data_IF_936963822167
#
_entry.id   IF_936963822167
#
_cell.length_a   1.000
_cell.length_b   1.000
_cell.length_c   1.000
_cell.angle_alpha   90.00
_cell.angle_beta   90.00
_cell.angle_gamma   90.00
#
_symmetry.space_group_name_H-M   'P 1'
#
loop_
_entity.id
_entity.type
_entity.pdbx_description
1 polymer ?
#
# COMPACT_ATOMS: atom_id res chain seq x y z
N UNK A 1 -13.54 -24.21 3.25
CA UNK A 1 -12.38 -23.03 3.90
C UNK A 1 -13.46 -22.24 5.23
N UNK A 2 -13.02 -22.52 6.31
CA UNK A 2 -13.34 -22.49 7.22
C UNK A 2 -13.81 -21.12 7.94
N UNK A 3 -14.97 -20.43 7.99
CA UNK A 3 -15.27 -19.29 8.15
C UNK A 3 -13.93 -17.93 8.60
N UNK A 4 -13.87 -17.04 8.47
CA UNK A 4 -12.92 -16.33 9.32
C UNK A 4 -13.36 -15.60 10.60
N UNK A 5 -12.48 -15.54 11.75
CA UNK A 5 -12.97 -14.94 12.78
C UNK A 5 -13.04 -13.32 12.66
N UNK A 6 -12.16 -12.75 11.63
CA UNK A 6 -11.91 -11.62 11.51
C UNK A 6 -12.98 -11.40 10.26
N UNK A 7 -13.35 -9.84 10.23
CA UNK A 7 -14.02 -9.23 8.90
C UNK A 7 -12.83 -9.10 7.89
N UNK A 8 -13.38 -9.33 6.69
CA UNK A 8 -12.24 -8.21 5.83
C UNK A 8 -11.93 -6.92 5.80
N UNK A 9 -10.60 -6.55 5.62
CA UNK A 9 -10.11 -4.82 5.73
C UNK A 9 -11.39 -4.56 4.42
N UNK A 10 -12.13 -3.40 5.20
CA UNK A 10 -12.73 -2.77 4.81
C UNK A 10 -12.37 -1.15 5.38
N UNK A 11 -11.85 -0.28 4.32
CA UNK A 11 -12.16 0.94 4.85
C UNK A 11 -13.16 1.91 4.95
N UNK A 12 -13.58 2.02 6.04
CA UNK A 12 -14.99 2.71 6.17
C UNK A 12 -14.37 4.21 7.14
N UNK A 13 -15.33 4.99 7.33
CA UNK A 13 -15.13 7.02 7.73
C UNK A 13 -14.33 6.52 9.16
N UNK A 14 -14.67 5.00 9.64
CA UNK A 14 -14.19 5.39 11.13
C UNK A 14 -12.82 4.95 10.96
N UNK A 15 -11.77 4.22 10.28
CA UNK A 15 -10.91 4.40 10.01
C UNK A 15 -9.28 5.84 9.68
N UNK A 16 -10.18 6.49 9.59
CA UNK A 16 -10.17 8.11 9.22
C UNK A 16 -10.43 9.15 10.19
N UNK A 17 -12.21 9.13 10.65
CA UNK A 17 -11.97 9.75 12.20
C UNK A 17 -11.04 9.24 13.04
N UNK A 18 -9.91 10.61 13.31
CA UNK A 18 -9.33 11.04 14.64
C UNK A 18 -9.24 11.44 15.05
N UNK A 19 -9.58 12.17 16.67
CA UNK A 19 -9.93 12.84 17.59
C UNK A 19 -9.06 14.10 17.33
N UNK A 20 -7.75 13.52 17.28
CA UNK A 20 -6.69 14.37 17.44
C UNK A 20 -5.45 14.76 16.35
N UNK A 21 -6.38 14.72 15.27
CA UNK A 21 -5.32 14.97 14.13
C UNK A 21 -5.12 15.99 14.11
N UNK A 22 -3.52 16.77 13.73
CA UNK A 22 -3.08 17.92 13.73
C UNK A 22 -2.56 17.80 12.40
N UNK A 23 -2.14 19.26 11.90
CA UNK A 23 -1.50 19.59 10.47
C UNK A 23 -2.10 18.86 9.25
N UNK A 24 -1.05 18.59 8.13
CA UNK A 24 -1.25 17.76 7.31
C UNK A 24 -1.91 16.53 7.11
N UNK A 25 -1.83 15.73 8.50
CA UNK A 25 -2.55 14.39 8.54
C UNK A 25 -3.75 14.56 8.71
N UNK A 26 -4.49 15.38 8.97
CA UNK A 26 -5.95 16.38 9.01
C UNK A 26 -6.52 16.60 8.06
N UNK A 27 -5.82 17.18 6.50
CA UNK A 27 -6.13 17.94 5.36
C UNK A 27 -6.19 16.47 4.73
N UNK A 28 -5.06 15.49 4.25
CA UNK A 28 -5.28 14.01 3.99
C UNK A 28 -6.16 13.44 3.97
N UNK A 29 -6.35 13.39 5.30
CA UNK A 29 -7.54 12.79 5.83
C UNK A 29 -9.12 13.10 5.54
N UNK A 30 -9.44 14.40 5.59
CA UNK A 30 -10.54 15.42 4.99
C UNK A 30 -10.33 15.09 3.42
N UNK A 31 -9.70 14.85 2.52
CA UNK A 31 -9.96 14.46 1.13
C UNK A 31 -10.10 12.88 1.19
N UNK A 32 -9.70 12.31 1.93
CA UNK A 32 -10.45 10.94 1.92
C UNK A 32 -11.73 10.79 2.19
N UNK A 33 -11.85 11.42 3.44
CA UNK A 33 -13.77 11.39 3.75
C UNK A 33 -14.36 12.12 2.33
N UNK A 34 -13.60 13.07 1.59
CA UNK A 34 -14.28 13.38 0.63
C UNK A 34 -14.81 12.86 -0.93
N UNK A 35 -13.52 12.13 -0.85
CA UNK A 35 -13.71 10.35 -1.61
C UNK A 35 -14.78 9.76 -1.10
N UNK A 36 -15.19 9.15 -0.19
CA UNK A 36 -16.13 8.58 0.49
C UNK A 36 -17.29 8.79 -0.21
N UNK A 37 -17.51 10.28 0.69
CA UNK A 37 -18.73 11.15 0.61
C UNK A 37 -18.80 11.07 -1.42
N UNK A 38 -17.83 11.42 -1.96
CA UNK A 38 -18.56 11.57 -3.46
C UNK A 38 -18.84 10.57 -4.29
N UNK A 39 -18.65 9.34 -4.18
CA UNK A 39 -18.68 7.98 -4.52
C UNK A 39 -19.90 7.58 -3.57
N UNK A 40 -20.63 8.53 -2.96
CA UNK A 40 -21.56 7.93 -1.80
C UNK A 40 -21.82 5.99 -1.53
N UNK A 41 -20.42 5.70 -0.62
CA UNK A 41 -20.93 4.01 -0.60
C UNK A 41 -20.18 4.06 1.31
N UNK A 42 -20.33 5.58 1.67
CA UNK A 42 -19.73 5.31 3.33
C UNK A 42 -18.61 4.32 3.29
N UNK A 43 -17.59 3.96 2.11
CA UNK A 43 -16.54 3.27 2.58
C UNK A 43 -15.60 3.60 1.30
N UNK A 44 -14.22 3.72 1.22
CA UNK A 44 -13.55 3.62 0.55
C UNK A 44 -12.98 2.89 -0.37
N UNK A 45 -14.42 3.07 -1.36
CA UNK A 45 -14.32 1.67 -2.39
C UNK A 45 -14.46 2.27 -3.58
N UNK A 46 -13.49 2.21 -4.66
CA UNK A 46 -13.03 2.98 -6.09
C UNK A 46 -13.64 2.03 -7.23
N UNK A 47 -14.13 2.25 -8.20
CA UNK A 47 -14.06 1.65 -9.40
C UNK A 47 -12.36 1.81 -10.20
N UNK A 48 -11.64 1.39 -11.09
CA UNK A 48 -10.40 1.63 -11.34
C UNK A 48 -10.45 2.98 -12.00
N UNK A 49 -11.71 3.38 -13.00
CA UNK A 49 -12.05 4.48 -13.75
C UNK A 49 -12.47 5.96 -12.90
N UNK A 50 -12.75 5.58 -11.64
CA UNK A 50 -12.32 6.79 -10.38
C UNK A 50 -11.29 7.37 -10.08
N UNK A 51 -10.24 6.64 -10.36
CA UNK A 51 -8.82 6.62 -9.53
C UNK A 51 -8.38 8.17 -10.07
N UNK A 52 -8.76 8.73 -11.52
CA UNK A 52 -8.12 9.53 -12.32
C UNK A 52 -8.74 11.11 -11.42
N UNK A 53 -10.50 11.01 -11.00
CA UNK A 53 -10.64 11.87 -10.31
C UNK A 53 -10.72 12.34 -8.26
N UNK A 54 -10.35 10.60 -7.70
CA UNK A 54 -9.77 10.67 -6.75
C UNK A 54 -8.24 11.32 -6.59
N UNK A 55 -7.54 11.20 -7.73
CA UNK A 55 -5.93 12.31 -7.75
C UNK A 55 -6.63 13.48 -7.68
N UNK A 56 -7.36 14.22 -8.25
CA UNK A 56 -7.99 15.58 -8.61
C UNK A 56 -8.34 15.94 -7.01
N UNK A 57 -9.24 15.09 -6.19
CA UNK A 57 -9.61 15.47 -4.99
C UNK A 57 -8.39 15.64 -3.89
N UNK A 58 -7.63 14.39 -3.83
CA UNK A 58 -6.67 14.24 -2.99
C UNK A 58 -5.63 15.54 -3.53
N UNK A 59 -5.30 15.80 -4.37
CA UNK A 59 -4.63 16.91 -4.79
C UNK A 59 -5.45 18.96 -4.44
N UNK A 60 -6.52 18.72 -3.96
CA UNK A 60 -7.21 20.01 -3.21
C UNK A 60 -7.36 20.76 -4.55
N UNK A 61 -7.56 19.87 -5.80
CA UNK A 61 -8.40 20.46 -7.25
C UNK A 61 -9.58 20.69 -7.12
N UNK A 62 -10.06 20.49 -6.63
CA UNK A 62 -11.75 20.20 -6.38
C UNK A 62 -12.47 20.97 -5.24
N UNK A 63 -13.48 22.16 -5.23
CA UNK A 63 -13.98 22.78 -4.56
C UNK A 63 -14.97 22.28 -4.54
N UNK A 64 -15.35 21.64 -3.41
CA UNK A 64 -17.11 21.68 -2.72
C UNK A 64 -17.41 22.87 -2.26
N UNK A 65 -18.33 23.36 -2.70
CA UNK A 65 -18.96 24.89 -1.93
C UNK A 65 -19.19 25.18 -0.87
N UNK A 66 -18.08 25.68 -0.30
CA UNK A 66 -17.95 26.77 0.90
C UNK A 66 -16.96 27.48 0.52
N UNK A 67 -17.97 28.56 1.19
CA UNK A 67 -17.40 29.94 1.31
C UNK A 67 -16.31 30.10 1.91
N UNK A 68 -15.45 29.12 2.47
CA UNK A 68 -14.24 29.06 3.29
C UNK A 68 -12.84 29.71 2.30
N UNK A 69 -12.38 31.15 2.14
CA UNK A 69 -11.13 31.45 1.90
C UNK A 69 -10.50 30.09 1.72
N UNK A 70 -9.92 29.85 0.70
CA UNK A 70 -8.55 28.95 0.58
C UNK A 70 -7.79 29.37 1.91
N UNK A 71 -7.33 28.93 3.08
CA UNK A 71 -6.45 29.00 3.79
C UNK A 71 -5.17 28.25 3.24
N UNK A 72 -3.92 29.18 2.75
CA UNK A 72 -2.63 29.30 2.42
C UNK A 72 -2.47 28.11 2.72
N UNK A 73 -2.28 26.75 1.63
CA UNK A 73 -2.54 25.23 1.67
C UNK A 73 -1.12 25.06 2.17
N UNK A 74 -1.66 24.44 3.56
CA UNK A 74 -0.87 23.21 4.44
C UNK A 74 -0.32 22.33 3.40
N UNK A 75 0.53 22.56 2.61
CA UNK A 75 1.44 21.23 1.50
C UNK A 75 2.51 20.18 2.08
N UNK A 76 2.26 19.77 3.27
CA UNK A 76 3.65 18.76 3.38
C UNK A 76 4.44 18.79 2.51
N UNK A 77 6.17 19.40 3.17
CA UNK A 77 7.51 19.43 2.40
C UNK A 77 7.90 18.16 1.81
N UNK A 78 8.30 17.90 1.11
CA UNK A 78 8.84 16.57 0.65
C UNK A 78 9.31 15.93 1.45
N UNK A 79 9.99 16.76 2.80
CA UNK A 79 10.95 15.94 4.11
C UNK A 79 10.04 15.47 4.87
N UNK A 80 8.32 16.41 5.23
CA UNK A 80 7.28 16.06 6.24
C UNK A 80 6.90 14.92 5.90
N UNK A 81 6.96 14.55 4.05
CA UNK A 81 6.23 13.78 3.93
C UNK A 81 6.91 12.03 3.97
N UNK A 82 8.33 12.51 3.55
CA UNK A 82 9.01 11.60 4.12
C UNK A 82 9.11 10.95 4.84
N UNK A 83 9.01 11.86 6.26
CA UNK A 83 8.87 11.59 7.37
C UNK A 83 7.66 10.97 7.97
N UNK A 84 6.71 11.22 7.74
CA UNK A 84 5.29 10.80 8.01
C UNK A 84 5.38 9.04 7.19
N UNK A 85 5.73 8.71 6.20
CA UNK A 85 5.63 7.60 5.63
C UNK A 85 7.01 6.14 6.07
N UNK A 86 7.87 7.32 6.75
CA UNK A 86 8.84 6.36 7.75
C UNK A 86 8.51 6.05 9.19
N UNK A 87 7.80 7.13 9.32
CA UNK A 87 6.49 7.00 11.06
C UNK A 87 6.05 5.72 10.83
N UNK A 88 4.39 5.31 9.65
CA UNK A 88 3.63 4.83 9.81
C UNK A 88 4.29 3.52 8.89
N UNK A 89 5.42 3.14 8.19
CA UNK A 89 6.07 2.01 8.17
C UNK A 89 6.73 1.41 9.25
N UNK A 90 7.46 2.28 10.51
CA UNK A 90 8.20 1.63 11.89
C UNK A 90 6.59 1.66 12.53
N UNK A 91 5.52 2.30 12.31
CA UNK A 91 4.80 1.66 12.91
C UNK A 91 4.12 0.33 12.77
N UNK A 92 3.82 -0.04 11.22
CA UNK A 92 3.71 -1.02 10.73
C UNK A 92 4.33 -2.44 11.24
N UNK A 93 5.80 -2.26 11.02
CA UNK A 93 6.86 -3.26 11.15
C UNK A 93 6.44 -3.32 12.72
N UNK A 94 6.22 -2.60 13.52
CA UNK A 94 6.41 -2.90 15.05
C UNK A 94 5.12 -4.01 15.52
N UNK A 95 3.95 -3.92 14.75
CA UNK A 95 2.52 -4.60 14.62
C UNK A 95 2.21 -5.54 13.41
N UNK A 96 3.56 -5.72 13.01
CA UNK A 96 2.88 -6.42 11.39
C UNK A 96 2.95 -8.15 11.88
N UNK A 97 2.53 -8.37 13.22
CA UNK A 97 2.04 -9.58 13.51
C UNK A 97 0.69 -9.77 13.77
N UNK A 98 0.23 -8.68 13.96
CA UNK A 98 -1.53 -8.43 13.86
C UNK A 98 -1.96 -8.83 12.51
N UNK A 99 -0.88 -7.90 11.30
CA UNK A 99 -1.32 -8.51 9.88
C UNK A 99 -1.59 -10.29 9.38
N UNK A 100 0.22 -10.74 9.98
CA UNK A 100 0.06 -11.84 9.92
C UNK A 100 -1.12 -12.87 9.96
N UNK A 101 -1.73 -12.38 11.41
CA UNK A 101 -2.77 -13.58 12.29
C UNK A 101 -4.11 -13.19 11.47
N UNK A 102 -3.88 -11.94 10.91
CA UNK A 102 -5.26 -11.65 10.09
C UNK A 102 -5.42 -12.21 8.34
N UNK A 103 -4.12 -12.73 7.63
CA UNK A 103 -3.85 -13.16 6.60
C UNK A 103 -3.98 -14.64 6.80
N UNK A 104 -3.49 -14.82 7.79
CA UNK A 104 -3.52 -16.63 8.06
C UNK A 104 -5.39 -16.83 8.65
N UNK A 105 -5.88 -15.84 9.26
CA UNK A 105 -7.22 -15.97 9.53
C UNK A 105 -8.09 -16.32 8.36
N UNK A 106 -7.80 -15.19 7.86
CA UNK A 106 -8.67 -15.28 6.42
C UNK A 106 -7.93 -15.90 5.34
N UNK A 107 -6.96 -16.32 4.91
CA UNK A 107 -6.58 -17.55 3.95
C UNK A 107 -6.32 -18.63 4.42
N UNK A 108 -6.27 -19.02 5.72
CA UNK A 108 -5.45 -20.16 5.85
C UNK A 108 -4.44 -20.13 5.25
N UNK A 109 -3.49 -19.32 5.58
CA UNK A 109 -1.97 -19.61 4.66
C UNK A 109 -0.98 -18.74 6.08
N UNK A 110 -0.33 -19.36 6.51
CA UNK A 110 0.65 -18.50 7.13
C UNK A 110 1.78 -18.17 6.13
N UNK A 111 1.54 -16.73 5.82
CA UNK A 111 2.35 -16.01 4.82
C UNK A 111 3.94 -16.03 5.55
N UNK A 112 3.84 -16.00 6.52
CA UNK A 112 5.00 -15.85 7.26
C UNK A 112 5.95 -17.07 7.16
N UNK A 113 6.06 -18.28 7.39
CA UNK A 113 6.35 -19.41 6.98
C UNK A 113 6.48 -19.87 5.46
N UNK A 114 5.16 -19.52 4.65
CA UNK A 114 5.47 -19.96 3.49
C UNK A 114 6.51 -19.20 2.41
N UNK A 115 6.25 -17.99 2.61
CA UNK A 115 6.73 -17.35 1.98
C UNK A 115 7.84 -16.29 2.51
N UNK A 116 7.77 -15.68 3.47
CA UNK A 116 8.87 -14.79 4.36
C UNK A 116 10.21 -14.95 4.41
N UNK A 117 9.84 -16.21 5.10
CA UNK A 117 11.05 -17.11 5.38
C UNK A 117 11.85 -17.47 4.11
N UNK A 118 11.43 -17.58 3.43
CA UNK A 118 12.15 -18.17 2.09
C UNK A 118 13.21 -17.17 1.52
N UNK A 119 12.97 -15.80 1.32
CA UNK A 119 13.25 -14.76 1.02
C UNK A 119 15.04 -14.27 1.02
N UNK A 120 15.83 -14.51 0.28
CA UNK A 120 16.72 -13.87 0.50
C UNK A 120 17.20 -12.97 -0.54
N UNK A 121 17.80 -11.90 -0.35
CA UNK A 121 18.41 -11.84 0.78
C UNK A 121 17.96 -11.02 2.14
N UNK A 122 18.03 -10.95 3.31
CA UNK A 122 17.43 -10.64 4.43
C UNK A 122 16.88 -9.45 4.71
N UNK A 123 17.32 -8.56 3.70
CA UNK A 123 17.02 -6.81 3.65
C UNK A 123 15.73 -7.09 3.11
N UNK A 124 15.29 -7.56 2.18
CA UNK A 124 13.88 -7.97 1.58
C UNK A 124 12.86 -8.31 2.41
N UNK A 125 12.63 -9.25 3.43
CA UNK A 125 12.14 -9.86 4.10
C UNK A 125 11.05 -8.94 4.67
N UNK A 126 11.85 -7.77 5.51
CA UNK A 126 10.42 -6.49 5.92
C UNK A 126 10.24 -6.03 4.65
N UNK A 127 10.21 -5.93 3.76
CA UNK A 127 9.54 -5.41 3.05
C UNK A 127 8.40 -5.87 2.04
N UNK A 128 8.81 -7.10 2.32
CA UNK A 128 7.63 -8.37 2.18
C UNK A 128 5.92 -8.34 2.59
N UNK A 129 6.36 -8.17 3.91
CA UNK A 129 4.70 -7.99 4.79
C UNK A 129 4.10 -6.43 3.94
N UNK A 130 5.18 -5.31 4.36
CA UNK A 130 4.48 -4.29 3.28
C UNK A 130 4.22 -4.03 2.36
N UNK A 131 4.84 -4.93 1.57
CA UNK A 131 4.16 -4.83 0.44
C UNK A 131 2.69 -6.03 0.11
N UNK A 132 2.60 -6.80 0.80
CA UNK A 132 1.36 -7.83 0.85
C UNK A 132 0.45 -7.14 1.23
N UNK A 133 0.48 -6.18 2.34
CA UNK A 133 -0.25 -5.44 2.91
C UNK A 133 -1.00 -4.16 2.07
N UNK A 134 0.13 -3.67 0.95
CA UNK A 134 -0.30 -2.76 0.04
C UNK A 134 -1.41 -3.21 -0.99
N UNK A 135 -1.22 -4.79 -1.41
CA UNK A 135 -1.99 -5.46 -2.09
C UNK A 135 -3.17 -5.75 -1.87
N UNK A 136 -3.23 -6.24 -0.07
CA UNK A 136 -4.98 -6.66 0.12
C UNK A 136 -5.44 -5.58 0.28
N UNK A 137 -4.56 -4.01 0.61
CA UNK A 137 -5.30 -2.66 0.63
C UNK A 137 -6.17 -2.53 -0.72
N UNK A 138 -5.15 -2.46 -1.33
CA UNK A 138 -5.74 -2.08 -3.15
C UNK A 138 -6.82 -3.52 -3.13
N UNK A 139 -6.58 -4.79 -2.84
CA UNK A 139 -7.81 -5.27 -3.14
C UNK A 139 -9.16 -5.10 -2.87
N UNK A 140 -9.13 -4.58 -1.47
CA UNK A 140 -10.10 -3.84 -0.40
C UNK A 140 -11.02 -2.69 -1.11
N UNK A 141 -9.86 -2.11 -1.70
CA UNK A 141 -10.51 -0.48 -2.15
C UNK A 141 -11.33 -0.89 -3.99
N UNK A 142 -10.65 -1.49 -4.62
CA UNK A 142 -10.73 -1.39 -6.07
C UNK A 142 -11.97 -3.19 -6.56
N UNK A 143 -11.58 -4.10 -5.42
CA UNK A 143 -11.89 -5.58 -5.82
C UNK A 143 -13.06 -5.81 -4.31
N UNK A 144 -13.83 -4.98 -3.55
CA UNK A 144 -14.16 -5.50 -2.36
C UNK A 144 -15.13 -6.74 -2.03
N UNK A 145 -15.53 -7.19 -3.48
CA UNK A 145 -16.80 -8.26 -3.76
C UNK A 145 -15.82 -9.04 -3.82
N UNK A 146 -14.89 -9.33 -4.40
CA UNK A 146 -13.65 -10.60 -4.68
C UNK A 146 -14.38 -11.89 -3.28
N UNK A 147 -14.22 -13.11 -4.05
CA UNK A 147 -15.13 -14.25 -3.63
C UNK A 147 -13.37 -14.42 -2.56
N UNK A 148 -14.17 -15.14 -1.61
CA UNK A 148 -12.99 -15.23 -0.65
C UNK A 148 -11.91 -16.38 -1.17
N UNK A 149 -12.12 -17.17 -2.15
CA UNK A 149 -11.24 -17.88 -2.85
C UNK A 149 -10.45 -17.54 -3.67
N UNK A 150 -11.00 -16.21 -4.36
CA UNK A 150 -10.74 -15.17 -5.40
C UNK A 150 -9.70 -14.79 -4.57
N UNK A 151 -9.27 -14.08 -3.55
CA UNK A 151 -9.03 -12.72 -2.46
C UNK A 151 -7.94 -13.93 -2.08
N UNK A 152 -7.80 -15.20 -1.76
CA UNK A 152 -6.50 -16.29 -1.23
C UNK A 152 -5.77 -15.88 -2.75
N UNK A 153 -6.42 -16.94 -3.07
CA UNK A 153 -5.77 -17.06 -4.79
C UNK A 153 -5.01 -15.56 -4.89
N UNK A 154 -5.46 -14.24 -4.75
CA UNK A 154 -4.37 -12.94 -5.12
C UNK A 154 -3.74 -12.84 -4.74
N UNK A 155 -3.52 -13.02 -2.97
CA UNK A 155 -2.56 -12.78 -2.12
C UNK A 155 -1.41 -13.62 -2.18
N UNK A 156 -1.79 -15.06 -2.63
CA UNK A 156 -0.61 -15.96 -2.97
C UNK A 156 0.09 -15.94 -3.95
N UNK A 157 -0.65 -15.58 -5.52
CA UNK A 157 -0.31 -15.04 -6.39
C UNK A 157 0.74 -14.07 -6.12
N UNK A 158 0.29 -12.91 -5.36
CA UNK A 158 0.88 -11.69 -5.17
C UNK A 158 2.59 -12.20 -5.05
N UNK A 159 2.63 -12.97 -3.59
CA UNK A 159 3.55 -13.61 -3.19
C UNK A 159 4.93 -14.31 -3.70
N UNK A 160 3.89 -15.09 -4.52
CA UNK A 160 4.64 -15.79 -5.50
C UNK A 160 5.83 -14.83 -6.66
N UNK A 161 4.66 -13.78 -7.14
CA UNK A 161 4.92 -12.35 -7.98
C UNK A 161 6.38 -11.93 -7.23
N UNK A 162 6.04 -11.91 -5.80
CA UNK A 162 7.36 -11.33 -4.99
C UNK A 162 8.51 -12.06 -5.26
N UNK A 163 8.81 -13.10 -4.52
CA UNK A 163 9.64 -14.10 -5.23
C UNK A 163 10.34 -14.25 -6.20
N UNK A 164 9.44 -14.23 -7.37
CA UNK A 164 9.92 -14.54 -8.73
C UNK A 164 10.99 -13.47 -9.39
N UNK A 165 9.88 -12.18 -8.39
CA UNK A 165 10.87 -10.54 -9.12
C UNK A 165 12.25 -10.60 -8.26
N UNK A 166 12.25 -10.63 -7.41
CA UNK A 166 13.40 -11.12 -6.57
C UNK A 166 14.51 -11.92 -6.71
N UNK A 167 14.16 -12.88 -7.31
CA UNK A 167 14.89 -13.89 -7.95
C UNK A 167 15.74 -13.34 -9.06
N UNK A 168 14.82 -12.77 -9.97
CA UNK A 168 15.25 -12.59 -10.97
C UNK A 168 15.58 -11.14 -11.23
N UNK A 169 15.85 -10.06 -10.62
CA UNK A 169 16.20 -8.81 -10.36
C UNK A 169 17.56 -9.22 -9.70
N UNK A 170 17.64 -10.03 -8.74
CA UNK A 170 19.18 -10.60 -7.59
C UNK A 170 19.85 -11.20 -9.12
N UNK A 171 19.38 -11.87 -9.78
CA UNK A 171 20.37 -12.98 -11.08
C UNK A 171 20.50 -11.89 -12.03
N UNK A 172 19.80 -10.83 -12.51
CA UNK A 172 19.82 -9.81 -13.29
C UNK A 172 21.17 -9.15 -12.82
N UNK A 173 21.40 -8.81 -11.50
CA UNK A 173 22.14 -7.76 -10.84
C UNK A 173 23.72 -9.00 -10.60
N UNK A 174 23.48 -9.87 -10.32
CA UNK A 174 24.37 -11.08 -10.16
C UNK A 174 25.43 -11.15 -11.02
N UNK A 175 24.74 -11.00 -12.69
CA UNK A 175 25.51 -11.63 -14.16
C UNK A 175 26.13 -9.70 -14.14
N UNK A 176 25.88 -8.81 -13.47
CA UNK A 176 26.62 -8.04 -13.42
C UNK A 176 27.90 -7.76 -12.14
N UNK A 177 28.10 -8.53 -11.59
CA UNK A 177 28.11 -8.57 -9.88
C UNK A 177 29.26 -9.47 -10.38
N UNK A 178 30.16 -9.78 -10.98
CA UNK A 178 32.09 -10.51 -10.85
C UNK A 178 32.54 -9.64 -10.61
N UNK A 179 32.38 -8.55 -10.06
CA UNK A 179 33.41 -7.47 -9.38
C UNK A 179 32.72 -6.76 -8.15
N UNK A 180 33.18 -7.13 -6.60
CA UNK A 180 33.50 -6.43 -5.59
C UNK A 180 31.86 -6.40 -4.86
N UNK A 181 32.10 -6.59 -3.18
CA UNK A 181 31.75 -5.95 -2.06
C UNK A 181 30.24 -6.26 -1.57
N UNK A 182 29.49 -6.91 -2.13
CA UNK A 182 28.25 -7.08 -0.91
C UNK A 182 27.17 -6.18 -1.07
N UNK A 183 27.57 -5.26 -1.76
CA UNK A 183 26.68 -4.01 -2.59
C UNK A 183 25.96 -3.72 -3.88
N UNK A 184 25.01 -3.41 -3.92
CA UNK A 184 23.85 -3.43 -5.14
C UNK A 184 24.79 -2.32 -6.11
N UNK A 185 25.33 -2.60 -7.18
CA UNK A 185 25.77 -1.64 -8.26
C UNK A 185 25.07 -0.68 -8.59
N UNK A 186 25.60 0.88 -8.38
CA UNK A 186 24.59 1.99 -8.94
C UNK A 186 23.62 1.49 -10.38
N UNK A 187 23.91 0.88 -11.00
CA UNK A 187 22.68 0.14 -12.12
C UNK A 187 21.95 -0.22 -11.31
N UNK A 188 21.99 -0.99 -10.20
CA UNK A 188 20.68 -2.03 -10.11
C UNK A 188 19.37 -1.31 -8.93
N UNK A 189 18.31 -1.99 -9.56
CA UNK A 189 17.06 -1.54 -9.16
C UNK A 189 17.10 -1.12 -7.55
N UNK A 190 17.88 -2.15 -7.11
CA UNK A 190 18.31 -2.52 -5.25
C UNK A 190 19.66 -1.36 -4.70
N UNK A 191 20.14 -0.62 -5.66
CA UNK A 191 21.35 0.18 -4.97
C UNK A 191 20.68 0.90 -4.09
N UNK A 192 20.96 0.95 -3.01
CA UNK A 192 20.40 1.89 -1.45
C UNK A 192 19.26 1.17 -1.27
N UNK A 193 18.81 0.64 -1.17
CA UNK A 193 17.61 -0.07 -0.99
C UNK A 193 16.98 0.37 0.39
N UNK A 194 17.90 0.29 1.39
CA UNK A 194 17.33 0.36 2.61
C UNK A 194 17.16 2.26 2.78
N UNK A 195 17.94 2.52 2.25
CA UNK A 195 17.43 4.03 1.74
C UNK A 195 16.18 4.50 0.65
N UNK A 196 15.80 3.72 0.03
CA UNK A 196 14.71 3.64 -1.13
C UNK A 196 13.53 3.96 -0.12
N UNK A 197 12.96 3.01 1.03
CA UNK A 197 12.48 3.12 1.48
C UNK A 197 10.95 2.57 0.87
N UNK A 198 9.83 3.55 0.32
CA UNK A 198 8.76 3.23 0.47
C UNK A 198 8.97 3.18 -1.21
N UNK A 199 10.20 3.59 -1.97
CA UNK A 199 10.20 3.35 -3.27
C UNK A 199 10.81 1.82 -3.92
N UNK A 200 11.32 1.24 -2.98
CA UNK A 200 11.83 -0.53 -2.56
C UNK A 200 10.00 -0.82 -2.86
N UNK A 201 8.93 -0.61 -2.29
CA UNK A 201 7.83 -1.36 -2.55
C UNK A 201 7.28 -1.36 -4.06
N UNK A 202 7.25 -0.25 -4.65
CA UNK A 202 6.72 0.23 -6.21
C UNK A 202 7.61 -0.94 -7.00
N UNK A 203 8.95 -1.32 -6.82
CA UNK A 203 9.48 -2.04 -7.95
C UNK A 203 9.27 -3.73 -7.99
N UNK A 204 8.03 -4.05 -6.44
CA UNK A 204 7.14 -5.07 -6.54
C UNK A 204 5.80 -4.63 -7.15
N UNK A 205 5.48 -3.69 -6.82
CA UNK A 205 3.88 -3.13 -6.58
C UNK A 205 3.05 -3.03 -8.01
N UNK A 206 4.21 -1.83 -8.95
CA UNK A 206 3.91 -2.23 -10.38
C UNK A 206 3.96 -3.02 -11.11
N UNK A 207 4.98 -3.90 -11.28
CA UNK A 207 4.69 -5.18 -11.86
C UNK A 207 3.27 -6.13 -11.72
N UNK A 208 3.05 -6.22 -10.09
CA UNK A 208 1.45 -6.94 -9.68
C UNK A 208 0.34 -5.93 -9.68
N UNK A 209 0.12 -4.70 -9.90
CA UNK A 209 -0.61 -4.17 -10.29
C UNK A 209 -1.17 -4.19 -12.03
N UNK A 210 -0.16 -4.39 -12.65
CA UNK A 210 0.24 -4.31 -14.36
C UNK A 210 -0.49 -5.49 -14.69
N UNK A 211 -0.09 -6.70 -14.23
CA UNK A 211 -0.38 -7.97 -14.28
C UNK A 211 -1.93 -8.03 -13.76
N UNK A 212 -2.55 -8.06 -12.86
CA UNK A 212 -3.72 -8.40 -12.03
C UNK A 212 -4.46 -7.03 -12.07
N UNK A 213 -4.44 -5.86 -12.38
CA UNK A 213 -5.59 -4.68 -12.33
C UNK A 213 -5.28 -4.10 -13.19
N UNK A 214 -4.84 -4.36 -14.59
CA UNK A 214 -4.91 -3.48 -15.96
C UNK A 214 -5.60 -2.17 -16.04
N UNK A 215 -6.86 -2.30 -15.40
CA UNK A 215 -7.74 -1.16 -16.06
C UNK A 215 -7.15 -0.19 -14.78
N UNK A 216 -6.97 -0.30 -13.70
CA UNK A 216 -6.01 0.42 -12.44
C UNK A 216 -5.09 0.90 -13.03
N UNK A 217 -4.01 -0.02 -13.47
CA UNK A 217 -2.91 0.41 -14.45
C UNK A 217 -3.15 1.66 -15.44
N UNK A 218 -3.69 1.39 -16.21
CA UNK A 218 -4.38 1.88 -17.18
C UNK A 218 -4.52 3.74 -16.31
N UNK A 219 -5.38 3.76 -15.31
CA UNK A 219 -5.96 5.12 -14.68
C UNK A 219 -4.40 5.70 -14.36
N UNK A 220 -2.96 4.71 -13.79
CA UNK A 220 -2.29 5.42 -12.53
C UNK A 220 -0.74 5.22 -13.41
N UNK A 221 -0.67 4.80 -14.92
CA UNK A 221 0.06 4.88 -15.48
C UNK A 221 0.66 5.87 -16.06
N UNK A 222 2.01 6.51 -15.94
CA UNK A 222 2.37 7.12 -16.94
C UNK A 222 3.11 6.87 -18.17
N UNK A 223 3.33 5.85 -18.52
CA UNK A 223 4.23 5.04 -19.28
C UNK A 223 3.75 3.20 -19.64
N UNK A 224 3.99 2.70 -20.56
CA UNK A 224 4.10 1.25 -20.20
C UNK A 224 4.71 0.60 -19.30
N UNK A 225 5.84 1.42 -18.96
CA UNK A 225 6.65 1.20 -17.77
C UNK A 225 6.40 1.38 -16.61
N UNK A 226 5.67 2.43 -16.01
CA UNK A 226 5.71 2.63 -14.62
C UNK A 226 4.48 3.65 -14.57
N UNK A 227 4.24 3.67 -13.21
CA UNK A 227 2.93 4.39 -12.54
C UNK A 227 3.45 5.82 -12.15
N UNK A 228 2.28 6.79 -12.52
CA UNK A 228 2.90 8.32 -11.98
C UNK A 228 3.17 8.36 -10.91
N UNK A 229 4.55 9.22 -10.25
CA UNK A 229 4.12 9.45 -8.71
C UNK A 229 3.11 9.80 -8.24
N UNK A 230 2.39 10.91 -8.78
CA UNK A 230 1.18 11.15 -8.15
C UNK A 230 0.19 10.23 -7.82
N UNK A 231 0.11 9.12 -8.51
CA UNK A 231 -1.13 8.02 -8.33
C UNK A 231 -0.47 6.95 -7.51
N UNK A 232 1.06 7.13 -6.86
CA UNK A 232 1.68 6.15 -6.04
C UNK A 232 1.66 6.93 -4.94
N UNK A 233 1.23 8.43 -4.54
CA UNK A 233 1.63 9.22 -3.51
C UNK A 233 -0.40 9.26 -3.12
N UNK A 234 -1.64 9.22 -3.69
CA UNK A 234 -2.34 8.79 -3.44
C UNK A 234 -2.58 6.70 -2.90
N UNK A 235 -2.11 6.51 -3.39
CA UNK A 235 -2.34 4.80 -2.40
C UNK A 235 -1.13 5.47 -1.41
N UNK A 236 -0.12 5.91 -1.37
CA UNK A 236 0.46 6.04 0.12
C UNK A 236 -0.27 6.44 1.18
N UNK A 237 -0.72 7.26 0.56
CA UNK A 237 -1.86 8.59 1.21
C UNK A 237 -3.27 7.43 2.17
N UNK A 238 -3.54 6.84 1.63
CA UNK A 238 -5.03 5.62 2.02
C UNK A 238 -3.77 4.74 3.50
N UNK A 239 -2.93 4.12 2.75
CA UNK A 239 -2.06 3.57 4.15
C UNK A 239 -1.69 4.23 5.12
N UNK A 240 -0.73 5.86 4.85
CA UNK A 240 -0.68 6.78 5.63
C UNK A 240 -1.68 7.29 7.09
N UNK A 241 -3.05 7.18 6.42
CA UNK A 241 -4.09 7.63 7.13
C UNK A 241 -4.92 6.81 7.63
N UNK A 242 -5.18 5.83 7.44
CA UNK A 242 -5.83 4.19 7.52
C UNK A 242 -4.79 3.36 8.98
N UNK A 243 -3.47 3.14 8.30
CA UNK A 243 -2.80 2.23 9.13
C UNK A 243 -2.90 1.90 10.55
N UNK A 244 -3.09 2.78 11.44
CA UNK A 244 -2.92 2.72 12.63
C UNK A 244 -4.21 2.20 13.39
N UNK A 245 -5.19 3.26 12.78
CA UNK A 245 -6.57 3.03 13.28
C UNK A 245 -7.12 0.95 12.58
N UNK A 246 -6.50 1.01 11.58
CA UNK A 246 -7.00 -0.38 11.10
C UNK A 246 -6.19 -1.55 11.47
N UNK A 247 -4.94 -1.22 12.48
CA UNK A 247 -4.13 -2.22 12.98
C UNK A 247 -4.95 -1.94 14.28
N UNK A 248 -5.30 -1.13 15.31
CA UNK A 248 -5.89 -1.14 16.23
C UNK A 248 -7.48 -2.13 16.81
N UNK A 249 -7.96 -1.69 15.38
CA UNK A 249 -9.29 -2.51 15.17
C UNK A 249 -9.29 -3.98 14.86
N UNK A 250 -8.20 -4.29 14.32
CA UNK A 250 -8.46 -5.18 14.41
C UNK A 250 -7.03 -6.39 15.32
N UNK A 251 -6.48 -5.05 16.26
CA UNK A 251 -5.73 -6.13 17.20
C UNK A 251 -7.13 -6.23 18.77
N UNK A 252 -8.22 -5.60 18.68
CA UNK A 252 -9.06 -5.43 19.72
C UNK A 252 -10.05 -6.93 19.28
N UNK A 253 -10.06 -7.15 18.04
CA UNK A 253 -10.51 -8.88 17.39
C UNK A 253 -9.73 -9.83 18.01
N UNK A 254 -8.64 -9.77 17.73
CA UNK A 254 -7.58 -10.85 18.05
C UNK A 254 -7.44 -10.84 19.62
N UNK A 255 -7.16 -10.35 20.01
CA UNK A 255 -7.02 -10.14 21.71
C UNK A 255 -7.91 -9.74 22.43
#
# INVERSE_FOLDING_TARGET
>A
IPKPKLPRLVFDDSFFKVEELQGNVKLHTQRILEVIQRFDRGKLILKPNEFNETGKIMRGRWTWSSNEKQSTELKLTPKERKFLIREKQRYFDRNVYIWYNYWKDQTQIDFKEKFERRIQPYVFRKYFPYFLFHVDMIIAIFSPGKERIEYKNELERASELYLNLLKKYLDEDSQEEKKNSGRFPKSSRFYRIEEKGDSALWVFLEPWIKNLFPELWNQMASSDKKINDQAKAVIRTFFCCSIEQATKKYSQIIF
#
